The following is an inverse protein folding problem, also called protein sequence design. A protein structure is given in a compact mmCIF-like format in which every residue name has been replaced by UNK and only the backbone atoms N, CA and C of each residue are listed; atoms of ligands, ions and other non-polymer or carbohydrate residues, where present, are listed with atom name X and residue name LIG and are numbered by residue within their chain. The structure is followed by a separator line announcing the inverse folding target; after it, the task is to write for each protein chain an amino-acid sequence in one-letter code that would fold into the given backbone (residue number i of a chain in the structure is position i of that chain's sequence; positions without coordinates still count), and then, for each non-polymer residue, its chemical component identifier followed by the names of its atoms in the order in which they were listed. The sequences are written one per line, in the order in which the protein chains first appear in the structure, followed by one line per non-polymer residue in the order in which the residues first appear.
data_IF_359685692017
#
_entry.id   IF_359685692017
#
_cell.length_a   1.000
_cell.length_b   1.000
_cell.length_c   1.000
_cell.angle_alpha   90.00
_cell.angle_beta   90.00
_cell.angle_gamma   90.00
#
_symmetry.space_group_name_H-M   'P 1'
#
loop_
_entity.id
_entity.type
_entity.pdbx_description
1 polymer ?
#
# COMPACT_ATOMS: atom_id res chain seq x y z
N UNK A 1 3.87 -35.99 -61.08
CA UNK A 1 3.61 -35.60 -59.69
C UNK A 1 4.70 -36.24 -58.87
N UNK A 2 5.86 -35.03 -58.35
CA UNK A 2 6.88 -35.65 -57.81
C UNK A 2 7.08 -33.89 -56.79
N UNK A 3 6.15 -34.20 -55.57
CA UNK A 3 6.20 -32.42 -55.14
C UNK A 3 7.68 -32.29 -54.21
N UNK A 4 8.71 -31.60 -54.78
CA UNK A 4 9.71 -31.36 -54.15
C UNK A 4 9.54 -30.54 -52.67
N UNK A 5 9.83 -31.37 -51.32
CA UNK A 5 9.84 -30.71 -50.15
C UNK A 5 11.12 -30.25 -49.91
N UNK A 6 11.32 -28.81 -50.27
CA UNK A 6 12.51 -28.19 -49.58
C UNK A 6 11.70 -27.50 -48.04
N UNK A 7 12.54 -28.30 -46.70
CA UNK A 7 12.47 -28.01 -45.46
C UNK A 7 13.20 -26.62 -45.46
N UNK A 8 12.43 -25.43 -45.52
CA UNK A 8 12.61 -24.38 -45.13
C UNK A 8 13.85 -23.79 -43.46
N UNK A 9 15.14 -23.39 -43.54
CA UNK A 9 14.86 -22.63 -41.90
C UNK A 9 15.38 -23.64 -40.95
N UNK A 10 16.85 -24.16 -41.08
CA UNK A 10 17.77 -24.07 -39.71
C UNK A 10 18.02 -22.83 -39.20
N UNK A 11 17.60 -22.08 -39.72
CA UNK A 11 18.31 -20.88 -38.45
C UNK A 11 16.82 -20.16 -37.58
N UNK A 12 15.55 -20.61 -37.84
CA UNK A 12 14.16 -20.41 -36.77
C UNK A 12 14.73 -21.12 -35.29
N UNK A 13 14.93 -22.38 -35.74
CA UNK A 13 14.90 -23.26 -34.50
C UNK A 13 16.16 -23.15 -33.45
N UNK A 14 16.98 -22.27 -34.11
CA UNK A 14 18.47 -22.08 -32.98
C UNK A 14 18.00 -20.73 -31.80
N UNK A 15 16.70 -19.93 -32.37
CA UNK A 15 16.82 -18.96 -31.32
C UNK A 15 15.74 -18.73 -31.01
N UNK A 16 14.62 -19.91 -30.27
CA UNK A 16 13.47 -19.77 -29.78
C UNK A 16 13.84 -20.64 -28.67
N UNK A 17 14.78 -21.52 -28.47
CA UNK A 17 15.44 -22.80 -27.50
C UNK A 17 16.15 -22.17 -26.59
N UNK A 18 16.70 -21.23 -26.38
CA UNK A 18 17.21 -20.30 -25.28
C UNK A 18 16.47 -19.38 -24.52
N UNK A 19 15.08 -19.75 -24.14
CA UNK A 19 14.54 -19.16 -23.56
C UNK A 19 14.53 -19.60 -22.28
N UNK A 20 15.42 -18.35 -21.56
CA UNK A 20 15.53 -18.63 -20.35
C UNK A 20 15.13 -19.54 -18.65
N UNK A 21 15.41 -20.48 -19.10
CA UNK A 21 15.13 -21.73 -17.85
C UNK A 21 15.80 -20.99 -16.40
N UNK A 22 16.45 -20.19 -16.81
CA UNK A 22 16.90 -19.01 -15.04
C UNK A 22 15.66 -18.51 -14.75
N UNK A 23 15.34 -17.62 -15.07
CA UNK A 23 14.77 -16.42 -15.22
C UNK A 23 12.89 -17.15 -15.21
N UNK A 24 12.95 -18.13 -16.01
CA UNK A 24 11.27 -18.76 -15.66
C UNK A 24 11.60 -19.98 -14.25
N UNK A 25 12.53 -21.01 -14.02
CA UNK A 25 12.90 -20.98 -12.23
C UNK A 25 12.83 -20.20 -11.41
N UNK A 26 13.63 -18.90 -11.67
CA UNK A 26 13.48 -17.80 -10.55
C UNK A 26 12.10 -17.00 -10.44
N UNK A 27 11.12 -17.06 -11.52
CA UNK A 27 10.12 -16.86 -11.28
C UNK A 27 9.19 -17.69 -10.52
N UNK A 28 9.28 -19.23 -11.24
CA UNK A 28 8.78 -20.64 -10.86
C UNK A 28 9.24 -20.73 -9.45
N UNK A 29 10.41 -20.05 -8.90
CA UNK A 29 10.77 -20.28 -7.04
C UNK A 29 10.21 -18.61 -6.66
N UNK A 30 10.06 -17.57 -6.80
CA UNK A 30 9.54 -16.92 -6.39
C UNK A 30 7.75 -16.80 -6.14
N UNK A 31 7.30 -17.49 -7.40
CA UNK A 31 5.76 -18.66 -6.89
C UNK A 31 5.74 -19.61 -6.55
N UNK A 32 6.62 -20.56 -6.34
CA UNK A 32 7.15 -21.13 -4.93
C UNK A 32 7.54 -20.85 -3.57
N UNK A 33 7.02 -19.09 -3.73
CA UNK A 33 6.79 -18.39 -2.37
C UNK A 33 5.75 -18.99 -1.58
N UNK A 34 5.94 -18.95 0.06
CA UNK A 34 5.58 -19.79 0.57
C UNK A 34 3.87 -19.35 1.14
N UNK A 35 3.34 -19.09 0.28
CA UNK A 35 1.51 -18.37 0.36
C UNK A 35 0.66 -19.90 -0.01
N UNK A 36 0.11 -20.40 0.57
CA UNK A 36 -1.10 -21.09 0.46
C UNK A 36 -2.13 -20.38 1.28
N UNK A 37 -3.21 -19.51 0.49
CA UNK A 37 -4.15 -18.88 1.17
C UNK A 37 -5.28 -20.18 2.34
N UNK A 38 -4.84 -19.81 3.69
CA UNK A 38 -5.89 -20.45 4.72
C UNK A 38 -4.76 -20.76 5.86
N UNK A 39 -3.40 -20.54 5.54
CA UNK A 39 -2.65 -19.69 6.97
C UNK A 39 -3.11 -18.65 7.49
N UNK A 40 -3.76 -18.87 9.07
CA UNK A 40 -3.78 -17.73 9.64
C UNK A 40 -2.11 -16.93 10.09
N UNK A 41 -1.25 -17.13 10.26
CA UNK A 41 -0.13 -16.61 9.87
C UNK A 41 0.19 -15.81 9.09
N UNK A 42 -0.08 -16.01 7.57
CA UNK A 42 0.51 -15.50 6.29
C UNK A 42 -0.66 -14.29 6.09
N UNK A 43 -1.95 -14.67 6.84
CA UNK A 43 -2.99 -13.45 6.32
C UNK A 43 -2.31 -11.94 7.77
N UNK A 44 -2.49 -12.96 8.54
CA UNK A 44 -1.81 -11.80 9.59
C UNK A 44 -0.43 -11.44 9.65
N UNK A 45 0.55 -11.84 8.44
CA UNK A 45 2.38 -11.45 8.54
C UNK A 45 1.55 -9.88 7.41
N UNK A 46 0.93 -10.57 6.52
CA UNK A 46 1.11 -9.26 5.37
C UNK A 46 0.26 -8.26 5.55
N UNK A 47 -1.14 -8.60 6.48
CA UNK A 47 -1.49 -7.40 6.92
C UNK A 47 -1.25 -6.69 7.47
N UNK A 48 -0.59 -7.36 8.73
CA UNK A 48 0.76 -6.29 9.88
C UNK A 48 1.54 -5.58 8.86
N UNK A 49 2.02 -6.25 7.90
CA UNK A 49 2.99 -5.54 7.24
C UNK A 49 2.96 -4.76 5.98
N UNK A 50 1.88 -4.64 5.95
CA UNK A 50 0.97 -3.57 4.69
C UNK A 50 0.65 -2.44 5.89
N UNK A 51 -0.12 -2.83 6.48
CA UNK A 51 -0.86 -1.79 7.23
C UNK A 51 0.51 -1.38 8.22
N UNK A 52 1.39 -1.53 8.81
CA UNK A 52 2.57 -0.99 9.63
C UNK A 52 3.26 -0.11 8.42
N UNK A 53 3.70 -0.70 7.48
CA UNK A 53 4.37 0.15 6.27
C UNK A 53 3.34 1.31 5.66
N UNK A 54 2.13 1.05 5.93
CA UNK A 54 1.33 2.76 5.56
C UNK A 54 1.14 3.49 6.15
N UNK A 55 1.22 3.31 7.86
CA UNK A 55 1.31 3.61 8.57
C UNK A 55 1.98 4.68 9.39
N UNK A 56 3.64 4.04 8.93
CA UNK A 56 5.04 4.41 9.62
C UNK A 56 4.93 6.20 9.16
N UNK A 57 5.21 6.58 9.90
CA UNK A 57 5.48 8.54 9.74
C UNK A 57 4.30 9.07 9.59
N UNK A 58 3.07 8.46 9.62
CA UNK A 58 1.65 9.46 9.78
C UNK A 58 1.72 10.47 10.85
N UNK A 59 0.84 11.28 10.45
CA UNK A 59 0.50 12.82 11.31
C UNK A 59 0.17 11.79 12.73
N UNK A 60 -0.60 11.18 13.15
CA UNK A 60 -0.83 10.63 14.17
C UNK A 60 0.56 10.22 14.99
N UNK A 61 1.23 9.74 14.56
CA UNK A 61 2.79 9.34 15.40
C UNK A 61 3.40 10.04 15.32
N UNK A 62 3.18 11.25 14.68
CA UNK A 62 4.12 12.83 15.46
C UNK A 62 3.42 13.71 16.45
N UNK A 63 1.89 13.28 16.46
CA UNK A 63 1.20 14.13 17.12
C UNK A 63 1.88 12.70 19.12
N UNK A 64 1.30 11.69 18.97
CA UNK A 64 1.81 10.74 19.79
C UNK A 64 3.35 10.79 20.50
N UNK A 65 4.36 11.74 19.41
CA UNK A 65 5.48 12.00 20.07
C UNK A 65 5.49 13.21 20.77
N UNK A 66 5.35 14.20 20.45
CA UNK A 66 5.13 15.09 21.00
C UNK A 66 3.82 15.31 21.86
N UNK A 67 2.97 14.33 22.14
CA UNK A 67 2.49 14.37 23.39
C UNK A 67 3.08 13.53 24.80
N UNK A 68 3.63 12.29 24.52
CA UNK A 68 4.93 11.54 24.75
C UNK A 68 5.96 12.65 25.72
N UNK A 69 6.74 13.44 25.00
CA UNK A 69 7.34 14.39 25.38
C UNK A 69 6.92 15.41 26.11
N UNK A 70 5.47 15.77 25.79
CA UNK A 70 4.78 17.06 26.98
C UNK A 70 4.55 16.75 27.96
N UNK A 71 3.13 15.17 27.88
CA UNK A 71 2.94 14.78 29.14
C UNK A 71 3.70 14.23 30.32
N UNK A 72 5.02 14.48 30.38
CA UNK A 72 5.81 13.49 31.35
C UNK A 72 5.36 11.60 31.71
N UNK A 73 4.12 11.22 30.86
CA UNK A 73 3.85 10.23 31.03
C UNK A 73 4.14 9.47 29.57
N UNK A 74 5.08 8.51 29.34
CA UNK A 74 4.96 7.86 27.85
C UNK A 74 4.18 6.89 27.72
N UNK A 75 4.46 6.11 29.22
CA UNK A 75 3.55 4.75 29.24
C UNK A 75 1.59 5.36 28.84
N UNK A 76 1.09 6.19 29.40
CA UNK A 76 0.06 6.59 29.47
C UNK A 76 -0.18 7.07 27.90
N UNK A 77 0.23 7.73 27.46
CA UNK A 77 0.35 7.96 25.86
C UNK A 77 0.43 7.19 24.88
N UNK A 78 1.26 6.09 24.97
CA UNK A 78 1.57 4.84 24.56
C UNK A 78 0.49 4.23 24.44
N UNK A 79 -0.10 3.84 25.35
CA UNK A 79 -1.62 3.10 25.82
C UNK A 79 -2.79 3.57 24.92
N UNK A 80 -2.87 5.10 25.13
CA UNK A 80 -3.47 6.10 24.83
C UNK A 80 -3.83 5.80 22.94
N UNK A 81 -2.71 6.08 22.35
CA UNK A 81 -1.89 5.84 21.32
C UNK A 81 -2.63 4.30 20.34
N UNK A 82 -2.32 3.58 21.14
CA UNK A 82 -2.56 2.17 20.61
C UNK A 82 -3.94 1.78 20.64
N UNK A 83 -4.41 2.05 21.55
CA UNK A 83 -6.17 1.68 21.47
C UNK A 83 -6.59 2.59 21.04
N UNK A 84 -6.60 3.92 20.16
CA UNK A 84 -6.99 4.51 19.42
C UNK A 84 -6.84 4.14 17.66
N UNK A 85 -5.10 3.77 17.79
CA UNK A 85 -4.66 2.59 16.49
C UNK A 85 -5.91 1.33 16.54
N UNK A 86 -5.56 0.44 17.37
CA UNK A 86 -6.76 -0.66 17.45
C UNK A 86 -8.37 -0.28 17.07
N UNK A 87 -8.95 0.61 17.80
CA UNK A 87 -9.99 1.30 17.62
C UNK A 87 -9.87 1.63 16.13
N UNK A 88 -9.99 2.51 15.81
CA UNK A 88 -9.41 3.09 14.03
C UNK A 88 -9.53 2.00 13.18
N UNK A 89 -8.52 0.72 13.01
CA UNK A 89 -7.96 -0.39 12.46
C UNK A 89 -9.87 -1.60 12.93
N UNK A 90 -10.12 -1.33 13.72
CA UNK A 90 -11.31 -2.39 14.06
C UNK A 90 -12.54 -1.88 13.27
N UNK A 91 -12.73 -0.22 13.71
CA UNK A 91 -13.64 0.33 12.46
C UNK A 91 -13.67 -0.14 11.14
N UNK A 92 -12.31 0.59 10.28
CA UNK A 92 -12.23 0.26 9.14
C UNK A 92 -12.08 -1.39 8.83
N UNK A 93 -11.65 -2.53 9.56
CA UNK A 93 -12.34 -3.33 8.91
C UNK A 93 -13.68 -4.03 9.01
N UNK A 94 -14.43 -3.43 9.84
CA UNK A 94 -15.51 -3.69 9.78
C UNK A 94 -16.57 -3.07 8.75
N UNK A 95 -16.39 -1.62 8.32
CA UNK A 95 -16.92 -0.76 7.64
C UNK A 95 -16.04 -1.48 6.39
N UNK A 96 -15.17 -1.83 5.81
CA UNK A 96 -14.88 -3.16 4.69
C UNK A 96 -15.52 -3.92 4.70
N UNK A 97 -15.64 -4.60 5.75
CA UNK A 97 -16.38 -6.03 5.22
C UNK A 97 -18.09 -5.68 5.15
N UNK A 98 -18.42 -4.37 5.67
CA UNK A 98 -19.70 -3.91 5.35
C UNK A 98 -20.01 -3.21 3.68
N UNK A 99 -18.87 -2.39 3.07
CA UNK A 99 -19.01 -2.44 1.74
C UNK A 99 -18.35 -3.30 0.91
N UNK A 100 -17.82 -4.30 1.18
CA UNK A 100 -17.54 -5.48 0.30
C UNK A 100 -18.94 -6.14 -0.08
N UNK A 101 -19.46 -6.16 0.97
CA UNK A 101 -21.20 -6.64 0.55
C UNK A 101 -21.86 -6.24 -0.71
N UNK A 102 -21.80 -4.85 -0.70
CA UNK A 102 -22.64 -3.92 -1.60
C UNK A 102 -22.42 -3.61 -2.43
N UNK A 103 -20.76 -3.64 -2.84
CA UNK A 103 -19.81 -3.29 -3.89
C UNK A 103 -19.24 -4.69 -4.45
N UNK A 104 -18.85 -4.72 -5.95
CA UNK A 104 -17.76 -5.19 -6.50
C UNK A 104 -16.41 -4.89 -6.19
N UNK A 105 -15.14 -5.98 -5.47
CA UNK A 105 -13.91 -5.81 -5.26
C UNK A 105 -12.70 -4.75 -6.24
N UNK A 106 -13.49 -4.63 -7.35
CA UNK A 106 -12.96 -3.46 -8.54
C UNK A 106 -13.67 -2.31 -8.28
N UNK A 107 -14.73 -2.24 -7.51
CA UNK A 107 -15.03 -0.89 -7.40
C UNK A 107 -14.55 -0.28 -6.43
N UNK A 108 -14.74 -1.14 -5.03
CA UNK A 108 -14.58 -0.73 -3.35
C UNK A 108 -12.48 -0.39 -3.86
N UNK A 109 -11.76 -1.12 -4.62
CA UNK A 109 -10.20 -0.05 -4.76
C UNK A 109 -10.15 0.81 -6.14
N UNK A 110 -10.87 0.41 -6.56
CA UNK A 110 -11.32 2.25 -7.57
C UNK A 110 -11.42 3.09 -6.49
N UNK A 111 -12.56 3.23 -5.69
CA UNK A 111 -12.74 4.26 -4.85
C UNK A 111 -12.34 4.48 -3.74
N UNK A 112 -11.20 3.55 -3.47
CA UNK A 112 -9.86 3.53 -2.29
C UNK A 112 -8.91 5.03 -3.08
N UNK A 113 -8.79 4.24 -4.06
CA UNK A 113 -7.17 4.78 -4.85
C UNK A 113 -7.86 6.18 -5.14
N UNK A 114 -9.13 6.74 -5.34
CA UNK A 114 -10.24 8.22 -6.01
C UNK A 114 -9.82 8.88 -4.64
N UNK A 115 -10.31 8.10 -3.32
CA UNK A 115 -9.82 8.55 -2.07
C UNK A 115 -8.48 9.09 -1.54
N UNK A 116 -7.81 8.70 -1.92
CA UNK A 116 -6.30 8.46 -1.33
C UNK A 116 -6.04 9.49 -2.13
N UNK A 117 -5.85 9.71 -3.75
CA UNK A 117 -5.67 10.81 -4.38
C UNK A 117 -5.78 12.03 -4.19
N UNK A 118 -7.35 12.31 -3.90
CA UNK A 118 -8.27 13.21 -3.60
C UNK A 118 -7.43 13.99 -2.21
N UNK A 119 -7.29 13.26 -1.09
CA UNK A 119 -7.19 13.25 0.23
C UNK A 119 -5.74 13.33 0.08
N UNK A 120 -5.05 12.98 -0.49
CA UNK A 120 -3.33 13.42 -1.22
C UNK A 120 -3.21 15.19 -1.66
N UNK A 121 -4.49 15.43 -3.12
CA UNK A 121 -4.10 16.77 -2.95
C UNK A 121 -4.76 17.59 -2.13
N UNK A 122 -5.68 17.35 -1.39
CA UNK A 122 -6.76 18.52 -0.56
C UNK A 122 -5.32 19.11 0.82
N UNK A 123 -4.61 17.53 1.02
CA UNK A 123 -3.29 17.88 2.32
C UNK A 123 -2.12 18.41 1.34
N UNK A 124 -1.78 18.30 0.25
CA UNK A 124 -0.86 18.87 -0.56
C UNK A 124 -1.17 20.44 -0.25
N UNK A 125 -2.49 20.94 -0.80
CA UNK A 125 -3.21 22.13 -1.13
C UNK A 125 -2.88 23.13 0.38
N UNK A 126 -3.30 22.39 1.38
CA UNK A 126 -3.08 22.74 2.60
C UNK A 126 -1.74 23.46 3.07
N UNK A 127 -0.53 22.50 2.81
CA UNK A 127 0.61 22.20 3.13
C UNK A 127 1.32 23.46 2.24
N UNK A 128 0.95 23.68 1.08
CA UNK A 128 1.45 25.15 0.43
C UNK A 128 0.63 26.10 0.71
N UNK A 129 -0.40 26.24 1.27
CA UNK A 129 -1.04 27.41 1.83
C UNK A 129 -0.91 27.52 3.05
N UNK A 130 -0.62 26.62 3.97
CA UNK A 130 0.27 27.29 5.46
C UNK A 130 1.49 27.07 5.59
N UNK A 131 2.21 27.14 4.20
CA UNK A 131 3.57 27.85 4.02
C UNK A 131 3.90 28.94 3.70
N UNK A 132 2.85 30.26 3.15
CA UNK A 132 2.20 31.27 2.90
C UNK A 132 2.62 32.26 4.26
N UNK A 133 3.57 32.38 4.57
CA UNK A 133 3.30 33.91 5.70
C UNK A 133 2.36 34.94 5.81
N UNK A 134 1.67 34.66 6.36
CA UNK A 134 0.36 36.21 6.67
C UNK A 134 1.22 37.27 6.86
N UNK A 135 0.52 38.16 5.50
CA UNK A 135 1.45 39.59 5.60
C UNK A 135 1.02 40.15 7.06
N UNK A 136 2.38 40.53 7.12
CA UNK A 136 2.73 41.06 8.68
C UNK A 136 1.50 42.39 8.57
N UNK A 137 1.02 42.48 9.32
CA UNK A 137 -0.26 43.58 9.38
C UNK A 137 0.64 45.01 9.78
N UNK A 138 0.30 45.60 8.40
CA UNK A 138 0.59 47.48 8.44
C UNK A 138 -0.10 48.21 9.75
N UNK A 139 0.68 48.58 10.09
CA UNK A 139 0.05 49.31 11.08
C UNK A 139 -0.37 50.99 10.46
N UNK A 140 -2.30 50.30 10.57
CA UNK A 140 -2.85 51.68 10.68
C UNK A 140 -3.11 52.89 11.41
N UNK A 141 -1.87 53.50 11.15
CA UNK A 141 -1.96 54.90 11.58
C UNK A 141 -1.42 55.05 13.36
#
# INVERSE_FOLDING_TARGET
MSNEYEPESAGELAGELEIDSGQASAELEELASPNHAGSWGAAFASTFTTVFLAELGDKTQLAALLLSAQSGRPGVVFIGASLALICSSLVGVLLGRWLARLMAPQQLERLAGILMVALGLWLGRQAVLGLVPATPDLPLN
#
